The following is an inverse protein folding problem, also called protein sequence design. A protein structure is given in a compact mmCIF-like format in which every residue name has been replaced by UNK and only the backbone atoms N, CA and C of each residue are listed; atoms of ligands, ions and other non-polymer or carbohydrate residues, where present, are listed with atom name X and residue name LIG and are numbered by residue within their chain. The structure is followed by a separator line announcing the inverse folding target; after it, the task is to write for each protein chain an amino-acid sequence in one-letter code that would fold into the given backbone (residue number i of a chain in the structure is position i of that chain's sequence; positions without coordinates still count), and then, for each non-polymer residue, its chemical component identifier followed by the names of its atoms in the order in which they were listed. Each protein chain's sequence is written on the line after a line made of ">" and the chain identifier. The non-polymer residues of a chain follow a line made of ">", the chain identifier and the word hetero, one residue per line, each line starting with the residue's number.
data_IF_517801482420
#
_entry.id   IF_517801482420
#
_cell.length_a   1.000
_cell.length_b   1.000
_cell.length_c   1.000
_cell.angle_alpha   90.00
_cell.angle_beta   90.00
_cell.angle_gamma   90.00
#
_symmetry.space_group_name_H-M   'P 1'
#
loop_
_entity.id
_entity.type
_entity.pdbx_description
1 polymer ?
#
# COMPACT_ATOMS: atom_id res chain seq x y z
N UNK A 1 37.06 -62.86 -56.87
CA UNK A 1 36.15 -62.64 -56.25
C UNK A 1 36.97 -61.54 -54.70
N UNK A 2 36.67 -60.16 -54.40
CA UNK A 2 36.76 -59.24 -53.82
C UNK A 2 35.99 -57.96 -53.71
N UNK A 3 34.51 -58.28 -52.72
CA UNK A 3 33.68 -57.63 -52.37
C UNK A 3 34.35 -56.31 -51.41
N UNK A 4 33.71 -54.96 -52.21
CA UNK A 4 34.42 -53.32 -51.96
C UNK A 4 33.10 -53.45 -50.61
N UNK A 5 33.89 -53.11 -49.79
CA UNK A 5 32.72 -52.93 -48.16
C UNK A 5 32.94 -50.68 -48.75
N UNK A 6 31.53 -50.54 -48.82
CA UNK A 6 31.13 -48.65 -48.82
C UNK A 6 30.90 -48.66 -47.85
N UNK A 7 31.92 -47.84 -47.15
CA UNK A 7 31.56 -47.21 -46.11
C UNK A 7 30.72 -45.69 -45.91
N UNK A 8 29.68 -45.79 -45.65
CA UNK A 8 28.55 -44.55 -45.23
C UNK A 8 29.12 -43.47 -44.59
N UNK A 9 29.67 -41.89 -44.41
CA UNK A 9 29.82 -41.24 -44.34
C UNK A 9 28.64 -40.93 -43.67
N UNK A 10 28.70 -41.07 -42.02
CA UNK A 10 27.11 -40.21 -41.51
C UNK A 10 27.84 -39.44 -41.07
N UNK A 11 27.47 -37.65 -41.95
CA UNK A 11 27.24 -36.06 -41.13
C UNK A 11 26.88 -36.19 -40.28
N UNK A 12 27.78 -36.22 -38.90
CA UNK A 12 27.07 -35.61 -37.57
C UNK A 12 26.44 -34.56 -37.74
N UNK A 13 25.33 -33.91 -37.74
CA UNK A 13 24.76 -32.37 -37.94
C UNK A 13 24.82 -32.25 -36.31
N UNK A 14 25.97 -31.41 -35.33
CA UNK A 14 25.72 -30.95 -34.36
C UNK A 14 25.02 -30.08 -34.20
N UNK A 15 24.12 -30.03 -33.78
CA UNK A 15 22.90 -28.64 -33.51
C UNK A 15 23.25 -28.35 -32.38
N UNK A 16 24.06 -26.87 -32.53
CA UNK A 16 24.51 -25.98 -31.60
C UNK A 16 23.10 -25.50 -30.98
N UNK A 17 22.63 -25.70 -29.68
CA UNK A 17 21.83 -25.53 -29.15
C UNK A 17 21.79 -24.42 -28.33
N UNK A 18 21.61 -23.04 -28.75
CA UNK A 18 22.00 -21.86 -28.31
C UNK A 18 21.24 -21.28 -26.96
N UNK A 19 21.79 -21.55 -25.50
CA UNK A 19 20.97 -22.03 -24.26
C UNK A 19 21.09 -20.12 -24.17
N UNK A 20 19.94 -19.61 -24.84
CA UNK A 20 19.45 -18.23 -24.72
C UNK A 20 19.41 -18.15 -23.04
N UNK A 21 20.05 -18.08 -22.03
CA UNK A 21 19.95 -17.85 -20.63
C UNK A 21 19.01 -16.24 -20.81
N UNK A 22 17.21 -16.51 -20.71
CA UNK A 22 16.73 -15.04 -20.53
C UNK A 22 17.18 -14.60 -19.16
N UNK A 23 17.45 -13.98 -18.45
CA UNK A 23 17.68 -13.40 -17.88
C UNK A 23 16.46 -12.58 -17.54
N UNK A 24 15.51 -13.32 -16.72
CA UNK A 24 14.42 -12.44 -16.33
C UNK A 24 14.82 -11.65 -14.74
N UNK A 25 15.13 -10.60 -15.23
CA UNK A 25 15.34 -9.31 -14.37
C UNK A 25 13.66 -9.39 -13.62
N UNK A 26 13.89 -10.39 -12.83
CA UNK A 26 12.59 -9.47 -11.25
C UNK A 26 12.67 -8.58 -10.95
N UNK A 27 12.46 -7.43 -11.54
CA UNK A 27 12.23 -6.11 -11.12
C UNK A 27 11.23 -6.70 -9.71
N UNK A 28 11.77 -7.24 -8.75
CA UNK A 28 10.82 -7.53 -7.42
C UNK A 28 10.59 -5.57 -7.13
N UNK A 29 9.56 -6.07 -7.16
CA UNK A 29 8.62 -4.61 -6.68
C UNK A 29 9.17 -4.72 -4.73
N UNK A 30 9.89 -4.00 -4.21
CA UNK A 30 10.95 -3.96 -2.74
C UNK A 30 9.24 -3.35 -2.40
N UNK A 31 8.89 -4.77 -1.70
CA UNK A 31 8.18 -3.89 -0.64
C UNK A 31 8.50 -3.08 0.77
N UNK A 32 8.01 -2.06 0.49
CA UNK A 32 8.33 -0.99 2.05
C UNK A 32 7.97 -1.15 3.10
N UNK A 33 8.41 -1.23 4.09
CA UNK A 33 7.89 -1.38 4.94
C UNK A 33 7.45 -0.10 5.62
N UNK A 34 5.86 0.00 5.83
CA UNK A 34 4.94 0.68 6.45
C UNK A 34 4.77 0.66 7.93
N UNK A 35 4.86 1.50 8.48
CA UNK A 35 3.69 1.34 10.35
C UNK A 35 3.26 2.41 10.63
N UNK A 36 2.04 1.51 10.96
CA UNK A 36 1.05 2.48 11.90
C UNK A 36 2.02 3.24 13.12
N UNK A 37 1.70 4.41 13.18
CA UNK A 37 2.16 5.28 14.25
C UNK A 37 0.91 5.60 15.48
N UNK A 38 -0.34 5.91 14.77
CA UNK A 38 -1.71 6.34 15.90
C UNK A 38 -3.24 5.91 15.29
N UNK A 39 -3.90 5.94 15.85
CA UNK A 39 -4.89 5.98 15.87
C UNK A 39 -5.59 5.83 16.47
N UNK A 40 -7.00 6.18 16.69
CA UNK A 40 -7.78 7.30 17.35
C UNK A 40 -9.50 7.94 16.68
N UNK A 41 -9.52 8.97 17.33
CA UNK A 41 -10.54 9.82 16.97
C UNK A 41 -10.16 11.52 16.53
N UNK A 42 -10.85 12.08 16.04
CA UNK A 42 -11.14 13.26 16.05
C UNK A 42 -12.12 13.77 15.82
N UNK A 43 -12.33 15.57 16.11
CA UNK A 43 -13.44 16.10 15.91
C UNK A 43 -13.60 16.96 14.62
N UNK A 44 -12.59 16.51 13.95
CA UNK A 44 -12.43 17.14 12.55
C UNK A 44 -13.29 17.09 11.68
N UNK A 45 -14.63 17.76 11.29
CA UNK A 45 -15.41 17.19 10.45
C UNK A 45 -14.98 16.87 9.06
N UNK A 46 -16.44 15.73 8.10
CA UNK A 46 -15.78 15.70 6.82
C UNK A 46 -16.42 13.84 6.23
N UNK A 47 -16.16 13.97 5.17
CA UNK A 47 -16.54 12.01 4.53
C UNK A 47 -15.08 11.28 4.91
N UNK A 48 -15.29 10.54 4.30
CA UNK A 48 -14.15 9.96 4.23
C UNK A 48 -12.92 9.81 3.39
N UNK A 49 -11.84 10.35 4.03
CA UNK A 49 -10.64 10.60 3.15
C UNK A 49 -9.32 10.42 3.00
N UNK A 50 -8.68 10.56 2.46
CA UNK A 50 -6.92 9.90 2.82
C UNK A 50 -6.17 11.26 2.60
N UNK A 51 -5.18 11.80 3.61
CA UNK A 51 -4.64 12.67 3.49
C UNK A 51 -3.11 12.56 3.25
N UNK A 52 -2.03 13.39 2.83
CA UNK A 52 -0.46 13.07 2.83
C UNK A 52 -0.11 13.99 3.58
N UNK A 53 0.07 13.75 5.08
CA UNK A 53 1.02 15.14 5.81
C UNK A 53 2.33 15.12 5.57
N UNK A 54 3.01 16.06 5.68
CA UNK A 54 4.86 16.08 5.70
C UNK A 54 4.92 16.99 7.02
N UNK A 55 4.13 17.29 8.04
CA UNK A 55 4.65 18.50 9.09
C UNK A 55 3.54 18.68 10.12
N UNK A 56 4.10 18.41 11.35
CA UNK A 56 2.98 18.30 12.37
C UNK A 56 1.83 19.01 12.97
N UNK A 57 2.33 20.50 12.14
CA UNK A 57 1.17 21.47 11.99
C UNK A 57 -0.39 21.15 11.59
N UNK A 58 -0.07 20.13 10.27
CA UNK A 58 -1.01 19.66 9.56
C UNK A 58 -1.75 18.69 10.25
N UNK A 59 -0.60 18.13 10.72
CA UNK A 59 -1.16 16.56 11.42
C UNK A 59 -2.34 17.38 12.71
N UNK A 60 -1.63 18.23 13.63
CA UNK A 60 -2.70 19.20 14.97
C UNK A 60 -3.95 19.83 14.22
N UNK A 61 -3.89 20.15 13.26
CA UNK A 61 -5.07 20.63 11.91
C UNK A 61 -6.33 19.86 12.03
N UNK A 62 -5.78 18.14 12.29
CA UNK A 62 -7.06 17.47 11.58
C UNK A 62 -7.19 16.48 13.01
N UNK A 63 -6.68 17.11 14.37
CA UNK A 63 -6.66 16.84 15.44
C UNK A 63 -6.39 15.90 15.81
N UNK A 64 -5.13 14.76 14.82
CA UNK A 64 -4.20 13.89 15.35
C UNK A 64 -3.12 14.07 15.91
N UNK A 65 -2.57 13.64 17.26
CA UNK A 65 -1.59 13.62 18.12
C UNK A 65 -1.00 12.58 18.26
N UNK A 66 0.11 12.99 17.87
CA UNK A 66 0.94 11.71 17.43
C UNK A 66 2.64 12.32 17.63
N UNK A 67 3.96 11.47 18.65
CA UNK A 67 4.77 11.97 18.20
C UNK A 67 5.58 11.61 17.28
N UNK A 68 5.63 12.39 16.78
CA UNK A 68 6.27 12.00 15.37
C UNK A 68 7.46 13.42 14.51
N UNK A 69 8.21 13.13 13.76
CA UNK A 69 9.34 14.15 13.03
C UNK A 69 9.49 13.29 11.98
N UNK A 70 8.89 14.08 10.92
CA UNK A 70 8.72 13.80 9.53
C UNK A 70 10.19 13.73 8.66
N UNK A 71 11.09 13.53 9.39
CA UNK A 71 12.51 13.57 8.93
C UNK A 71 12.79 12.25 7.99
N UNK A 72 12.76 12.48 6.25
CA UNK A 72 12.88 11.27 5.87
C UNK A 72 11.74 10.18 5.76
N UNK A 73 10.31 10.72 6.00
CA UNK A 73 9.31 10.48 5.70
C UNK A 73 8.40 11.03 5.81
N UNK A 74 7.04 10.56 5.30
CA UNK A 74 6.04 11.28 5.40
C UNK A 74 4.50 10.32 6.04
N UNK A 75 3.21 10.93 6.48
CA UNK A 75 2.37 10.48 6.96
C UNK A 75 1.58 10.24 5.98
N UNK A 76 1.03 9.11 5.65
CA UNK A 76 -0.96 9.16 5.32
C UNK A 76 -1.70 9.13 6.40
N UNK A 77 -2.93 9.83 6.58
CA UNK A 77 -4.08 9.79 7.51
C UNK A 77 -5.46 9.19 6.32
N UNK A 78 -5.62 8.32 7.51
CA UNK A 78 -7.44 7.56 6.65
C UNK A 78 -8.20 8.27 7.82
N UNK A 79 -9.39 8.81 7.29
CA UNK A 79 -9.97 9.03 7.88
C UNK A 79 -11.58 9.04 8.14
N UNK A 80 -12.31 8.47 8.54
CA UNK A 80 -13.31 7.54 8.20
C UNK A 80 -14.75 8.12 9.55
N UNK A 81 -15.75 8.46 8.80
CA UNK A 81 -17.15 8.62 9.14
C UNK A 81 -17.52 9.71 8.54
N UNK A 82 -18.67 10.53 8.96
CA UNK A 82 -18.56 10.92 10.36
C UNK A 82 -19.71 10.10 11.16
N UNK A 83 -19.24 9.72 12.46
CA UNK A 83 -20.47 9.22 13.00
C UNK A 83 -20.49 10.25 14.51
N UNK A 84 -22.18 9.31 15.03
CA UNK A 84 -22.87 10.37 15.89
C UNK A 84 -22.93 8.98 17.16
N UNK A 85 -22.25 8.16 17.01
CA UNK A 85 -22.38 7.23 17.92
C UNK A 85 -20.98 6.50 18.57
N UNK A 86 -20.62 6.20 19.86
CA UNK A 86 -18.93 5.80 20.07
C UNK A 86 -18.87 4.26 19.61
N UNK A 87 -17.77 4.03 19.20
CA UNK A 87 -17.71 2.73 19.52
C UNK A 87 -17.25 2.27 17.65
N UNK A 88 -17.38 2.77 17.00
CA UNK A 88 -16.38 2.53 15.96
C UNK A 88 -15.18 2.19 15.93
N UNK A 89 -14.07 1.74 15.17
CA UNK A 89 -12.81 1.19 14.81
C UNK A 89 -12.55 1.27 13.75
N UNK A 90 -11.62 1.89 13.38
CA UNK A 90 -10.87 1.18 12.00
C UNK A 90 -9.56 -0.04 12.12
N UNK A 91 -10.12 -1.05 11.31
CA UNK A 91 -9.42 -2.15 11.30
C UNK A 91 -8.93 -2.26 10.14
N UNK A 92 -7.36 -2.34 10.06
CA UNK A 92 -6.58 -2.48 9.17
C UNK A 92 -5.81 -3.80 9.04
N UNK A 93 -6.04 -4.43 7.68
CA UNK A 93 -5.81 -5.92 7.68
C UNK A 93 -4.29 -5.82 7.04
N UNK A 94 -4.26 -5.63 6.21
CA UNK A 94 -2.81 -5.11 5.56
C UNK A 94 -2.83 -3.74 5.03
N UNK A 95 -1.00 -3.19 4.91
CA UNK A 95 -0.70 -2.12 4.22
C UNK A 95 0.93 -2.45 3.29
N UNK A 96 1.03 -2.08 2.03
CA UNK A 96 1.83 -2.10 1.20
C UNK A 96 2.00 -0.92 0.91
N UNK A 97 3.60 -0.63 -0.07
CA UNK A 97 3.83 0.21 -0.69
C UNK A 97 5.25 -0.51 -1.11
N UNK A 98 5.32 0.52 -2.58
CA UNK A 98 5.98 0.58 -3.16
C UNK A 98 6.34 1.82 -4.41
N UNK A 99 7.50 1.79 -5.09
CA UNK A 99 7.23 3.14 -6.29
C UNK A 99 6.37 3.62 -7.15
N UNK A 100 5.01 2.98 -7.03
CA UNK A 100 3.79 2.94 -7.50
C UNK A 100 3.06 3.61 -7.36
N UNK A 101 2.78 2.94 -6.18
CA UNK A 101 1.37 2.83 -5.28
C UNK A 101 1.27 2.73 -3.78
N UNK A 102 0.70 3.56 -2.78
CA UNK A 102 0.46 2.43 -1.42
C UNK A 102 -0.78 2.38 -1.43
N UNK A 103 -1.09 1.37 -0.70
CA UNK A 103 -2.57 0.24 -0.64
C UNK A 103 -2.67 -0.02 0.91
N UNK A 104 -3.89 0.30 0.61
CA UNK A 104 -4.19 -0.20 2.06
C UNK A 104 -5.55 -0.81 2.19
N UNK A 105 -5.78 -1.73 3.02
CA UNK A 105 -6.80 -2.65 3.28
C UNK A 105 -7.19 -2.66 4.62
N UNK A 106 -8.27 -1.80 4.28
CA UNK A 106 -9.05 -1.33 5.62
C UNK A 106 -10.58 -1.10 5.71
N UNK A 107 -11.29 -1.17 6.70
CA UNK A 107 -12.79 -0.87 7.00
C UNK A 107 -13.23 -0.40 8.05
N UNK A 108 -14.60 -0.30 8.30
CA UNK A 108 -14.83 0.42 10.28
C UNK A 108 -15.45 -0.80 10.43
N UNK A 109 -15.52 -0.95 11.44
CA UNK A 109 -16.41 -1.72 12.51
C UNK A 109 -17.19 -1.09 13.05
N UNK A 110 -18.03 -1.45 13.03
CA UNK A 110 -19.11 -0.70 13.79
C UNK A 110 -19.10 -1.67 15.62
N UNK A 111 -19.38 -0.64 16.55
CA UNK A 111 -20.09 -1.05 17.53
C UNK A 111 -20.74 -2.24 17.81
N UNK A 112 -20.97 -3.26 18.28
CA UNK A 112 -21.13 -4.56 18.71
C UNK A 112 -22.64 -4.28 19.47
N UNK A 113 -23.44 -3.35 20.00
CA UNK A 113 -24.26 -2.78 20.30
C UNK A 113 -24.50 -1.16 20.08
N UNK A 114 -25.73 -0.41 20.06
CA UNK A 114 -25.77 0.46 19.24
C UNK A 114 -24.99 2.17 19.63
N UNK A 115 -23.82 1.91 20.05
CA UNK A 115 -23.43 2.88 20.71
C UNK A 115 -24.08 4.01 21.49
N UNK A 116 -23.21 4.62 22.29
CA UNK A 116 -23.86 5.89 22.84
C UNK A 116 -24.06 7.06 21.80
N UNK A 117 -25.22 7.47 21.70
CA UNK A 117 -25.03 9.03 21.37
C UNK A 117 -23.75 10.22 21.54
N UNK A 118 -23.23 10.42 20.37
CA UNK A 118 -21.69 11.12 20.45
C UNK A 118 -21.92 12.45 19.77
N UNK A 119 -21.48 13.24 20.30
CA UNK A 119 -20.79 14.71 19.19
C UNK A 119 -20.44 13.78 17.66
N UNK A 120 -20.67 14.66 16.92
CA UNK A 120 -19.75 13.99 15.58
C UNK A 120 -18.29 13.83 15.58
N UNK A 121 -17.43 12.73 15.33
CA UNK A 121 -16.64 12.46 15.60
C UNK A 121 -16.18 11.77 13.60
N UNK A 122 -14.70 11.25 13.89
CA UNK A 122 -14.27 10.66 13.20
C UNK A 122 -13.01 9.54 13.10
N UNK A 123 -12.58 8.59 12.90
CA UNK A 123 -11.75 7.72 13.28
C UNK A 123 -10.81 7.89 12.32
N UNK A 124 -9.56 7.80 12.74
CA UNK A 124 -8.30 8.21 12.45
C UNK A 124 -7.60 6.90 12.43
N UNK A 125 -6.33 6.73 11.64
CA UNK A 125 -5.17 6.07 11.27
C UNK A 125 -4.15 6.33 10.69
N UNK A 126 -3.01 6.99 11.44
CA UNK A 126 -1.78 7.58 10.85
C UNK A 126 -0.72 6.14 10.55
N UNK A 127 -0.20 6.48 9.02
CA UNK A 127 0.64 6.09 8.91
C UNK A 127 2.10 6.54 8.43
N UNK A 128 2.96 5.87 8.74
CA UNK A 128 4.56 6.31 8.33
C UNK A 128 5.08 5.49 7.26
N UNK A 129 5.19 6.30 6.37
CA UNK A 129 5.68 6.29 5.17
C UNK A 129 7.14 6.16 4.60
N UNK A 130 8.11 6.05 4.32
CA UNK A 130 9.75 6.71 3.86
C UNK A 130 9.66 7.40 2.88
N UNK A 131 10.02 8.17 2.95
CA UNK A 131 10.06 9.07 1.56
C UNK A 131 10.79 8.37 0.09
N UNK A 132 11.63 7.56 0.33
CA UNK A 132 12.15 6.49 -1.08
C UNK A 132 10.59 6.25 -2.04
N UNK A 133 9.86 6.33 -1.12
CA UNK A 133 8.67 6.02 -2.19
C UNK A 133 8.05 7.26 -2.93
N UNK A 134 8.16 8.23 -2.05
CA UNK A 134 7.62 9.68 -2.19
C UNK A 134 7.90 10.00 -4.31
N UNK A 135 7.38 9.43 -4.93
CA UNK A 135 7.34 10.35 -6.26
C UNK A 135 5.76 10.91 -6.71
N UNK A 136 5.80 12.38 -7.13
CA UNK A 136 4.62 12.81 -7.33
C UNK A 136 4.01 11.56 -8.59
N UNK A 137 2.63 11.97 -8.33
CA UNK A 137 1.65 11.35 -9.25
C UNK A 137 1.61 9.31 -8.02
N UNK A 138 2.19 9.31 -7.35
CA UNK A 138 1.99 8.03 -6.41
C UNK A 138 0.92 8.08 -6.23
N UNK A 139 0.16 6.77 -6.43
CA UNK A 139 -1.42 6.76 -5.94
C UNK A 139 -1.46 5.69 -4.54
N UNK A 140 -2.18 6.71 -3.99
CA UNK A 140 -2.52 6.12 -2.69
C UNK A 140 -4.05 5.79 -2.46
N UNK A 141 -4.05 4.65 -1.90
CA UNK A 141 -5.46 4.18 -1.87
C UNK A 141 -5.78 3.28 -0.11
N UNK A 142 -7.08 3.86 -0.16
CA UNK A 142 -7.97 2.27 0.86
C UNK A 142 -8.95 2.13 0.32
N UNK A 143 -8.36 0.53 0.21
CA UNK A 143 -9.85 -0.34 -0.11
C UNK A 143 -10.36 -1.09 0.94
N UNK A 144 -11.98 -1.75 0.98
CA UNK A 144 -12.21 -2.70 1.50
C UNK A 144 -11.73 -4.18 1.51
N UNK A 145 -11.81 -5.07 2.32
CA UNK A 145 -11.45 -6.49 2.07
C UNK A 145 -11.71 -6.97 0.58
N UNK A 146 -12.59 -6.54 0.29
CA UNK A 146 -13.79 -6.96 -1.12
C UNK A 146 -13.29 -6.03 -2.18
N UNK A 147 -12.02 -5.49 -2.27
CA UNK A 147 -11.64 -4.80 -3.31
C UNK A 147 -12.09 -3.04 -3.72
N UNK A 148 -13.24 -2.67 -3.00
CA UNK A 148 -14.23 -1.72 -2.89
C UNK A 148 -13.27 -0.67 -2.62
N UNK A 149 -13.64 0.54 -3.00
CA UNK A 149 -12.62 1.92 -2.95
C UNK A 149 -13.25 2.87 -1.62
N UNK A 150 -12.66 3.03 0.01
CA UNK A 150 -12.83 3.99 0.16
C UNK A 150 -12.58 5.18 0.27
N UNK A 151 -11.14 5.74 -0.24
CA UNK A 151 -10.71 6.64 -0.31
C UNK A 151 -9.23 6.61 -1.46
N UNK A 152 -9.13 7.47 -1.85
CA UNK A 152 -8.27 7.82 -2.89
C UNK A 152 -7.37 9.05 -3.40
N UNK A 153 -6.35 9.18 -3.01
CA UNK A 153 -5.64 10.49 -3.25
C UNK A 153 -4.28 10.42 -4.48
N UNK A 154 -3.31 11.51 -4.47
CA UNK A 154 -1.76 11.24 -5.35
C UNK A 154 -1.31 11.61 -4.80
N UNK A 155 0.20 11.41 -4.43
CA UNK A 155 1.09 12.43 -3.81
C UNK A 155 1.86 13.64 -5.01
N UNK A 156 1.71 14.54 -4.12
CA UNK A 156 1.77 15.94 -4.96
C UNK A 156 2.80 16.12 -5.50
#
# INVERSE_FOLDING_TARGET
>A
MRRAAKRSAVMRWSTLAGLALGLIVLVGCREVRVRTLAAGTTTVLGGNQILIVRDEVTLGKLGVRAPVHFKGEFGVVLLMGPHDRTGYKQIVESIGANTQRVRVVAFEQAPADAGEPSPQYRTYTLWIVPNRVYRRGVRVEVVTPSDEPIATTYLP
#
